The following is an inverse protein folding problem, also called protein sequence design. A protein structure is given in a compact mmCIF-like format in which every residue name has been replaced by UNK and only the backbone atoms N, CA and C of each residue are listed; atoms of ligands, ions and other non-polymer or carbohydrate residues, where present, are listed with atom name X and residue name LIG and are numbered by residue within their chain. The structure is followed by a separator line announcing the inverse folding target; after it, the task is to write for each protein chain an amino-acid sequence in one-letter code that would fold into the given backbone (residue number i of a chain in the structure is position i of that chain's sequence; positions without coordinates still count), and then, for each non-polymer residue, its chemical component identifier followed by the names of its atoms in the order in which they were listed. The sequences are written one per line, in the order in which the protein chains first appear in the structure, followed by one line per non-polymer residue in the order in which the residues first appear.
data_IF_419236183309
#
_entry.id   IF_419236183309
#
_cell.length_a   1.000
_cell.length_b   1.000
_cell.length_c   1.000
_cell.angle_alpha   90.00
_cell.angle_beta   90.00
_cell.angle_gamma   90.00
#
_symmetry.space_group_name_H-M   'P 1'
#
loop_
_entity.id
_entity.type
_entity.pdbx_description
1 polymer ?
#
# COMPACT_ATOMS: atom_id res chain seq x y z
N UNK A 1 18.74 -0.02 10.61
CA UNK A 1 19.02 -1.27 10.61
C UNK A 1 18.54 -2.25 12.18
N UNK A 2 18.68 -1.27 13.44
CA UNK A 2 17.74 -2.08 14.48
C UNK A 2 16.54 -2.57 14.14
N UNK A 3 15.47 -1.99 13.34
CA UNK A 3 14.57 -3.06 12.73
C UNK A 3 15.01 -4.19 12.18
N UNK A 4 15.68 -3.93 11.26
CA UNK A 4 16.09 -5.33 10.57
C UNK A 4 16.55 -6.17 11.57
N UNK A 5 17.36 -6.19 12.62
CA UNK A 5 17.95 -7.09 13.36
C UNK A 5 16.97 -7.38 14.47
N UNK A 6 15.81 -6.43 15.03
CA UNK A 6 14.66 -7.40 15.25
C UNK A 6 14.19 -8.63 14.79
N UNK A 7 14.18 -7.86 12.96
CA UNK A 7 13.26 -9.10 12.52
C UNK A 7 14.08 -10.54 12.08
N UNK A 8 15.74 -10.19 11.99
CA UNK A 8 16.67 -11.16 11.89
C UNK A 8 16.92 -11.78 13.34
N UNK A 9 16.28 -11.52 14.79
CA UNK A 9 16.49 -12.38 15.69
C UNK A 9 15.84 -13.42 15.66
N UNK A 10 14.83 -13.43 14.84
CA UNK A 10 13.61 -14.81 14.74
C UNK A 10 12.28 -14.25 16.23
N UNK A 11 12.31 -13.35 16.75
CA UNK A 11 11.51 -12.85 17.67
C UNK A 11 9.70 -12.27 16.96
N UNK A 12 10.21 -12.25 15.54
CA UNK A 12 8.53 -11.71 14.44
C UNK A 12 7.76 -12.83 13.74
N UNK A 13 8.86 -14.13 13.91
CA UNK A 13 8.46 -14.92 13.28
C UNK A 13 9.67 -16.38 12.47
N UNK A 14 9.59 -17.37 11.73
CA UNK A 14 10.58 -17.61 11.30
C UNK A 14 11.01 -17.41 10.29
N UNK A 15 12.07 -17.09 10.16
CA UNK A 15 13.21 -16.26 9.16
C UNK A 15 13.17 -17.30 8.14
N UNK A 16 12.87 -17.29 7.43
CA UNK A 16 12.79 -18.14 6.40
C UNK A 16 14.18 -17.22 4.96
N UNK A 17 14.24 -15.71 5.23
CA UNK A 17 15.46 -14.94 4.25
C UNK A 17 15.99 -14.54 5.45
N UNK A 18 17.50 -14.40 5.55
CA UNK A 18 18.26 -13.20 6.71
C UNK A 18 18.68 -12.19 5.90
N UNK A 19 18.18 -11.05 6.34
CA UNK A 19 18.65 -10.02 5.77
C UNK A 19 20.36 -9.73 6.47
N UNK A 20 21.31 -9.30 5.34
CA UNK A 20 22.74 -9.23 5.24
C UNK A 20 22.93 -8.08 4.97
N UNK A 21 24.28 -7.22 5.60
CA UNK A 21 24.69 -6.14 5.35
C UNK A 21 25.77 -6.51 4.25
N UNK A 22 25.44 -5.70 2.98
CA UNK A 22 26.69 -5.42 1.91
C UNK A 22 27.19 -4.34 1.81
N UNK A 23 28.66 -4.64 1.21
CA UNK A 23 29.61 -3.66 0.67
C UNK A 23 29.01 -3.17 -0.63
N UNK A 24 28.72 -1.75 -0.91
CA UNK A 24 28.67 -1.28 -2.28
C UNK A 24 30.22 -1.32 -2.45
N UNK A 25 30.40 -1.58 -3.87
CA UNK A 25 31.84 -1.79 -4.43
C UNK A 25 32.25 0.04 -5.12
N UNK A 26 31.44 0.54 -4.97
CA UNK A 26 31.71 2.14 -5.36
C UNK A 26 32.05 2.83 -4.25
N UNK A 27 31.37 2.43 -3.19
CA UNK A 27 30.80 3.67 -2.14
C UNK A 27 30.86 2.84 -0.27
N UNK A 28 32.63 2.81 -0.27
CA UNK A 28 32.46 2.53 1.11
C UNK A 28 31.73 2.52 2.52
N UNK A 29 31.14 3.74 2.27
CA UNK A 29 30.43 4.61 3.39
C UNK A 29 28.92 4.24 3.52
N UNK A 30 28.36 3.65 2.05
CA UNK A 30 26.94 3.19 1.75
C UNK A 30 26.73 2.12 2.87
N UNK A 31 24.96 2.35 3.05
CA UNK A 31 24.77 1.15 3.98
C UNK A 31 23.48 0.50 3.49
N UNK A 32 24.15 -0.71 2.95
CA UNK A 32 23.14 -1.51 2.20
C UNK A 32 22.83 -2.77 2.86
N UNK A 33 21.56 -3.27 2.37
CA UNK A 33 20.98 -4.31 3.87
C UNK A 33 19.55 -4.76 2.30
N UNK A 34 20.48 -6.34 2.22
CA UNK A 34 19.25 -7.42 1.35
C UNK A 34 18.24 -7.35 2.07
N UNK A 35 16.82 -7.66 1.57
CA UNK A 35 15.40 -8.11 2.89
C UNK A 35 15.79 -9.12 3.71
N UNK A 36 14.51 -8.87 4.57
CA UNK A 36 14.14 -10.14 5.52
C UNK A 36 13.04 -10.26 5.10
N UNK A 37 12.42 -11.58 5.16
CA UNK A 37 11.50 -12.40 4.98
C UNK A 37 11.24 -13.63 6.07
N UNK A 38 10.26 -13.24 6.51
CA UNK A 38 9.65 -13.96 7.63
C UNK A 38 8.46 -14.82 7.22
N UNK A 39 8.39 -16.30 7.53
CA UNK A 39 7.11 -17.00 8.01
C UNK A 39 6.16 -16.93 9.00
N UNK A 40 5.19 -16.68 8.89
CA UNK A 40 4.20 -16.44 10.68
C UNK A 40 2.57 -17.17 9.56
N UNK A 41 1.93 -17.26 10.58
CA UNK A 41 0.32 -17.49 10.78
C UNK A 41 -0.18 -16.22 10.88
N UNK A 42 -1.59 -16.31 10.74
CA UNK A 42 -2.49 -15.03 11.32
C UNK A 42 -2.66 -14.22 12.63
N UNK A 43 -2.37 -15.69 13.25
CA UNK A 43 -2.58 -15.00 14.92
C UNK A 43 -0.98 -14.12 14.95
N UNK A 44 -0.54 -13.63 13.79
CA UNK A 44 1.04 -13.21 14.16
C UNK A 44 0.44 -11.45 14.33
N UNK A 45 0.99 -10.71 15.60
CA UNK A 45 0.63 -9.12 15.40
C UNK A 45 1.40 -8.53 14.40
N UNK A 46 2.84 -8.75 14.19
CA UNK A 46 4.02 -7.91 13.93
C UNK A 46 3.46 -7.42 12.24
N UNK A 47 2.93 -8.24 11.59
CA UNK A 47 2.45 -8.50 10.31
C UNK A 47 1.40 -6.97 10.27
N UNK A 48 0.34 -6.95 10.92
CA UNK A 48 -0.46 -6.28 11.37
C UNK A 48 0.06 -4.50 11.52
N UNK A 49 1.25 -4.43 11.63
CA UNK A 49 1.76 -2.76 11.64
C UNK A 49 2.64 -2.46 10.79
N UNK A 50 3.05 -1.60 10.64
CA UNK A 50 4.01 -0.96 9.63
C UNK A 50 5.38 -1.42 10.04
N UNK A 51 6.44 -1.81 9.52
CA UNK A 51 7.75 -1.92 9.72
C UNK A 51 8.36 -1.63 8.37
N UNK A 52 8.29 -0.52 8.72
CA UNK A 52 9.46 0.34 7.81
C UNK A 52 11.02 -0.21 7.36
N UNK A 53 11.20 -0.80 6.22
CA UNK A 53 12.29 -1.13 5.75
C UNK A 53 12.03 -2.53 4.58
N UNK A 54 13.55 -2.99 4.23
CA UNK A 54 13.11 -4.24 3.54
C UNK A 54 12.50 -5.40 4.33
N UNK A 55 11.15 -5.64 4.99
CA UNK A 55 10.78 -6.62 5.49
C UNK A 55 9.43 -6.75 5.33
N UNK A 56 9.73 -8.42 4.89
CA UNK A 56 8.10 -8.97 4.63
C UNK A 56 8.03 -10.10 5.14
N UNK A 57 6.16 -10.26 5.13
CA UNK A 57 6.10 -11.17 5.84
C UNK A 57 5.05 -12.49 4.58
N UNK A 58 5.55 -13.77 4.93
CA UNK A 58 4.53 -14.81 3.93
C UNK A 58 3.64 -15.24 5.12
N UNK A 59 2.23 -15.19 5.06
CA UNK A 59 1.79 -15.56 6.07
C UNK A 59 0.67 -16.62 5.54
N UNK A 60 0.88 -17.32 6.36
CA UNK A 60 -0.23 -18.48 6.05
C UNK A 60 -1.85 -18.35 6.96
N UNK A 61 -2.65 -18.18 5.48
CA UNK A 61 -3.96 -18.50 6.13
C UNK A 61 -4.85 -19.67 5.98
N UNK A 62 -5.72 -20.12 6.76
CA UNK A 62 -6.68 -21.58 6.90
C UNK A 62 -7.03 -21.71 5.20
N UNK A 63 -7.82 -20.47 4.99
CA UNK A 63 -8.71 -20.60 3.37
C UNK A 63 -8.65 -19.55 3.21
N UNK A 64 -8.78 -18.58 1.63
CA UNK A 64 -8.74 -18.01 0.47
C UNK A 64 -9.74 -17.07 1.24
N UNK A 65 -10.57 -17.20 2.07
CA UNK A 65 -11.65 -16.06 1.93
C UNK A 65 -11.10 -16.05 3.35
N UNK A 66 -10.42 -16.51 4.64
CA UNK A 66 -9.84 -16.03 6.00
C UNK A 66 -8.70 -14.99 4.80
N UNK A 67 -7.89 -15.26 4.33
CA UNK A 67 -6.97 -13.95 3.53
C UNK A 67 -7.81 -12.63 3.10
N UNK A 68 -8.60 -13.05 2.38
CA UNK A 68 -9.59 -11.83 2.01
C UNK A 68 -9.68 -11.25 2.47
N UNK A 69 -10.40 -11.72 3.88
CA UNK A 69 -11.27 -10.96 5.14
C UNK A 69 -9.83 -10.06 6.03
N UNK A 70 -9.10 -10.95 6.04
CA UNK A 70 -7.30 -10.09 6.69
C UNK A 70 -7.12 -9.36 5.84
N UNK A 71 -6.86 -8.86 4.69
CA UNK A 71 -6.58 -7.95 3.62
C UNK A 71 -7.23 -7.07 3.83
N UNK A 72 -8.83 -7.04 4.04
CA UNK A 72 -9.95 -5.82 3.97
C UNK A 72 -9.55 -5.40 5.61
N UNK A 73 -9.62 -6.18 6.15
CA UNK A 73 -9.79 -5.62 8.07
C UNK A 73 -8.39 -4.95 8.32
N UNK A 74 -7.34 -5.41 7.73
CA UNK A 74 -5.76 -4.57 7.79
C UNK A 74 -5.86 -3.23 7.15
N UNK A 75 -6.58 -3.42 5.15
CA UNK A 75 -6.28 -1.69 4.80
C UNK A 75 -7.73 -1.01 5.67
N UNK A 76 -8.48 -1.39 5.82
CA UNK A 76 -9.54 -0.44 6.10
C UNK A 76 -9.27 -0.12 7.71
N UNK A 77 -8.59 -0.78 8.51
CA UNK A 77 -8.10 -0.38 9.86
C UNK A 77 -6.81 0.49 9.74
N UNK A 78 -5.88 -0.21 9.22
CA UNK A 78 -4.66 0.60 9.65
C UNK A 78 -3.98 1.12 8.26
N UNK A 79 -4.71 1.36 7.08
CA UNK A 79 -4.74 2.21 6.06
C UNK A 79 -3.41 0.76 5.00
N UNK A 80 -4.10 0.97 3.86
CA UNK A 80 -3.02 0.80 2.41
C UNK A 80 -3.24 1.69 1.07
N UNK A 81 -1.87 1.47 0.65
CA UNK A 81 -1.68 2.70 -0.56
C UNK A 81 -2.07 1.22 -1.85
N UNK A 82 -1.75 0.05 -1.45
CA UNK A 82 -1.86 -0.97 -2.92
C UNK A 82 -2.44 -2.65 -2.33
N UNK A 83 -3.02 -2.92 -2.81
CA UNK A 83 -3.65 -4.47 -2.89
C UNK A 83 -3.23 -4.93 -4.27
N UNK A 84 -2.49 -5.97 -3.75
CA UNK A 84 -2.06 -6.98 -5.07
C UNK A 84 -2.69 -8.46 -5.12
N UNK A 85 -2.91 -8.74 -6.31
CA UNK A 85 -3.78 -9.87 -6.24
C UNK A 85 -3.20 -11.17 -7.21
N UNK A 86 -2.71 -12.55 -7.03
CA UNK A 86 -2.80 -13.45 -7.47
C UNK A 86 -3.54 -14.70 -7.93
N UNK A 87 -4.72 -14.92 -9.07
CA UNK A 87 -5.21 -15.56 -9.00
C UNK A 87 -5.83 -15.68 -10.58
N UNK A 88 -6.64 -17.27 -10.71
CA UNK A 88 -6.70 -17.94 -12.15
C UNK A 88 -8.17 -17.55 -12.05
N UNK A 89 -8.81 -18.12 -10.93
CA UNK A 89 -10.47 -18.60 -10.61
C UNK A 89 -11.18 -16.79 -10.19
N UNK A 90 -12.09 -16.18 -11.32
CA UNK A 90 -13.01 -15.76 -11.47
C UNK A 90 -13.92 -15.38 -9.79
N UNK A 91 -14.35 -16.49 -9.01
CA UNK A 91 -14.90 -16.05 -8.04
C UNK A 91 -14.24 -15.43 -6.77
N UNK A 92 -12.55 -15.51 -6.65
CA UNK A 92 -11.54 -15.02 -6.34
C UNK A 92 -11.55 -13.79 -6.53
N UNK A 93 -11.06 -13.46 -7.56
CA UNK A 93 -10.78 -12.14 -7.93
C UNK A 93 -12.24 -11.22 -7.83
N UNK A 94 -13.28 -11.36 -8.28
CA UNK A 94 -14.65 -10.68 -7.59
C UNK A 94 -14.43 -10.36 -6.79
N UNK A 95 -14.69 -11.74 -5.72
CA UNK A 95 -14.70 -11.10 -3.83
C UNK A 95 -13.12 -10.39 -3.75
N UNK A 96 -11.92 -10.18 -4.08
CA UNK A 96 -10.81 -9.32 -3.68
C UNK A 96 -11.76 -8.24 -4.68
N UNK A 97 -11.89 -8.15 -5.96
CA UNK A 97 -12.48 -6.76 -5.89
C UNK A 97 -13.48 -5.92 -5.21
N UNK A 98 -14.13 -6.86 -4.17
CA UNK A 98 -15.36 -6.16 -3.80
C UNK A 98 -14.80 -5.51 -2.26
N UNK A 99 -14.00 -6.47 -1.86
CA UNK A 99 -12.79 -6.30 -0.83
C UNK A 99 -12.18 -4.51 -1.11
N UNK A 100 -11.53 -4.67 -1.70
CA UNK A 100 -10.82 -3.65 -2.15
C UNK A 100 -11.96 -2.13 -1.84
N UNK A 101 -13.26 -2.33 -2.86
CA UNK A 101 -13.80 -1.07 -2.81
C UNK A 101 -14.48 -1.01 -1.68
N UNK A 102 -14.95 -1.87 -0.61
CA UNK A 102 -14.98 -1.94 0.66
C UNK A 102 -13.80 -1.08 1.75
N UNK A 103 -12.76 -1.26 1.41
CA UNK A 103 -11.55 -1.15 2.11
C UNK A 103 -10.76 -0.18 1.47
N UNK A 104 -11.83 0.58 0.23
CA UNK A 104 -11.18 2.04 -0.30
C UNK A 104 -9.68 2.01 -1.18
N UNK A 105 -9.27 0.74 -1.12
CA UNK A 105 -7.59 1.04 -1.76
C UNK A 105 -7.40 0.12 -3.19
N UNK A 106 -6.29 1.05 -3.83
CA UNK A 106 -5.95 0.20 -5.20
C UNK A 106 -5.78 -1.01 -5.57
N UNK A 107 -6.48 -1.53 -6.58
CA UNK A 107 -5.78 -3.49 -6.63
C UNK A 107 -4.81 -3.09 -8.05
N UNK A 108 -4.25 -4.27 -8.00
CA UNK A 108 -3.24 -4.99 -9.12
C UNK A 108 -3.66 -6.78 -9.25
N UNK A 109 -4.24 -6.83 -10.66
CA UNK A 109 -4.38 -8.17 -10.57
C UNK A 109 -3.19 -9.23 -11.51
N UNK A 110 -2.76 -10.16 -10.78
CA UNK A 110 -1.96 -10.86 -11.93
C UNK A 110 -0.43 -10.06 -12.52
N UNK A 111 0.02 -8.98 -11.73
CA UNK A 111 1.18 -8.75 -11.79
C UNK A 111 2.63 -9.48 -12.27
N UNK A 112 2.74 -10.13 -13.44
CA UNK A 112 3.40 -11.09 -13.80
C UNK A 112 4.38 -10.77 -14.68
N UNK A 113 4.56 -9.53 -15.08
CA UNK A 113 5.72 -9.02 -16.12
C UNK A 113 6.32 -7.50 -15.55
N UNK A 114 6.93 -6.94 -16.54
CA UNK A 114 7.53 -5.41 -16.39
C UNK A 114 6.65 -4.83 -15.14
N UNK A 115 5.62 -4.65 -14.46
CA UNK A 115 4.89 -3.81 -14.09
C UNK A 115 4.63 -4.43 -13.06
N UNK A 116 4.87 -4.02 -11.61
CA UNK A 116 5.37 -4.04 -10.48
C UNK A 116 4.22 -3.12 -9.27
N UNK A 117 3.51 -3.68 -8.22
CA UNK A 117 2.43 -3.02 -7.48
C UNK A 117 3.13 -1.82 -6.69
N UNK A 118 4.42 -1.55 -6.76
CA UNK A 118 4.75 -0.09 -6.41
C UNK A 118 5.16 0.67 -7.59
N UNK A 119 4.83 0.45 -8.56
CA UNK A 119 4.41 1.13 -9.40
C UNK A 119 3.66 2.23 -9.65
N UNK A 120 3.46 3.49 -10.19
CA UNK A 120 2.06 4.25 -10.56
C UNK A 120 2.42 5.34 -11.55
N UNK A 121 1.68 5.44 -11.97
CA UNK A 121 1.91 6.70 -13.62
C UNK A 121 0.52 8.13 -13.48
N UNK A 122 1.53 8.40 -13.25
CA UNK A 122 0.61 10.35 -13.30
C UNK A 122 -0.39 10.57 -14.65
N UNK A 123 -1.21 10.82 -14.15
CA UNK A 123 -2.51 11.00 -15.55
C UNK A 123 -3.28 9.85 -15.37
N UNK A 124 -3.34 8.55 -14.72
CA UNK A 124 -3.99 7.36 -15.02
C UNK A 124 -4.31 6.85 -13.22
N UNK A 125 -3.07 6.94 -12.91
CA UNK A 125 -3.18 6.07 -11.00
C UNK A 125 -3.39 6.99 -10.29
N UNK A 126 -4.49 7.00 -9.77
CA UNK A 126 -4.49 7.64 -8.51
C UNK A 126 -3.52 7.16 -7.57
N UNK A 127 -2.85 7.90 -7.12
CA UNK A 127 -2.11 7.42 -5.63
C UNK A 127 -3.01 7.82 -4.43
N UNK A 128 -3.05 7.08 -3.31
CA UNK A 128 -4.05 6.66 -2.19
C UNK A 128 -5.27 7.07 -2.82
N UNK A 129 -6.46 6.55 -1.92
CA UNK A 129 -7.87 7.11 -2.15
C UNK A 129 -8.28 8.22 -1.68
N UNK A 130 -7.49 8.97 -0.34
CA UNK A 130 -8.30 9.63 0.27
C UNK A 130 -9.48 8.37 1.39
N UNK A 131 -9.46 7.22 1.29
CA UNK A 131 -10.46 6.81 1.87
C UNK A 131 -10.09 5.99 3.11
N UNK A 132 -9.07 5.59 3.10
CA UNK A 132 -8.46 4.58 4.11
C UNK A 132 -7.84 5.52 4.82
N UNK A 133 -7.35 5.16 6.19
CA UNK A 133 -6.61 5.54 7.37
C UNK A 133 -4.87 6.10 6.32
N UNK A 134 -4.18 5.20 5.55
CA UNK A 134 -3.22 5.67 4.62
C UNK A 134 -2.71 6.79 4.26
N UNK A 135 -4.11 7.34 3.81
CA UNK A 135 -4.12 8.70 3.37
C UNK A 135 -5.72 9.18 3.06
N UNK A 136 -5.43 10.63 3.53
CA UNK A 136 -7.00 11.66 3.44
C UNK A 136 -7.17 12.44 2.47
N UNK A 137 -6.41 12.30 1.04
CA UNK A 137 -6.42 12.71 -0.42
C UNK A 137 -5.72 11.70 -1.03
N UNK A 138 -5.97 12.22 -2.40
CA UNK A 138 -5.74 11.33 -3.47
C UNK A 138 -4.52 12.00 -4.39
N UNK A 139 -3.30 11.53 -5.23
CA UNK A 139 -2.52 12.39 -5.79
C UNK A 139 -2.85 12.18 -6.89
N UNK A 140 -3.63 12.57 -8.28
CA UNK A 140 -4.25 13.82 -7.80
C UNK A 140 -5.64 13.40 -8.23
N UNK A 141 -6.67 14.12 -7.46
CA UNK A 141 -8.32 14.42 -8.34
C UNK A 141 -8.16 15.76 -8.04
N UNK A 142 -10.06 15.51 -8.19
CA UNK A 142 -10.31 17.53 -7.99
C UNK A 142 -10.46 18.06 -6.51
N UNK A 143 -10.67 17.03 -5.78
CA UNK A 143 -10.49 17.28 -4.12
C UNK A 143 -9.65 17.77 -4.31
N UNK A 144 -8.38 17.08 -4.41
CA UNK A 144 -6.61 17.62 -4.09
C UNK A 144 -6.65 18.93 -4.25
N UNK A 145 -7.45 19.32 -5.09
CA UNK A 145 -6.98 21.37 -5.28
C UNK A 145 -8.04 22.07 -5.07
N UNK A 146 -9.52 21.19 -5.52
CA UNK A 146 -10.61 22.63 -5.62
C UNK A 146 -11.07 23.49 -4.17
N UNK A 147 -10.51 22.89 -3.22
CA UNK A 147 -10.59 23.28 -1.87
C UNK A 147 -9.69 24.61 -1.68
N UNK A 148 -8.35 24.92 -2.55
CA UNK A 148 -7.13 25.76 -2.23
C UNK A 148 -7.63 26.95 -2.24
N UNK A 149 -8.81 27.52 -3.05
CA UNK A 149 -9.14 28.62 -3.00
C UNK A 149 -10.32 28.93 -3.19
N UNK A 150 -10.91 30.05 -3.11
CA UNK A 150 -12.49 31.05 -2.80
C UNK A 150 -12.53 32.07 -4.17
N UNK A 151 -13.93 31.36 -4.68
CA UNK A 151 -14.16 32.77 -6.01
C UNK A 151 -15.32 34.16 -4.70
N UNK A 152 -15.19 35.26 -4.79
CA UNK A 152 -15.71 35.94 -4.59
C UNK A 152 -16.93 37.09 -5.23
N UNK A 153 -17.95 37.00 -5.13
CA UNK A 153 -18.81 37.54 -6.64
C UNK A 153 -18.85 38.88 -5.84
N UNK A 154 -18.78 39.64 -6.83
CA UNK A 154 -19.48 40.88 -6.33
C UNK A 154 -20.47 41.68 -8.32
N UNK A 155 -21.70 42.41 -7.90
CA UNK A 155 -22.59 42.57 -8.76
C UNK A 155 -23.12 43.87 -8.61
N UNK A 156 -23.36 44.68 -9.60
CA UNK A 156 -24.12 45.93 -9.95
C UNK A 156 -24.74 46.23 -10.97
N UNK A 157 -25.58 47.00 -11.08
CA UNK A 157 -25.93 47.66 -12.40
C UNK A 157 -25.36 47.86 -13.35
N UNK A 158 -25.21 48.12 -14.73
CA UNK A 158 -24.50 48.61 -15.41
C UNK A 158 -25.31 49.79 -16.26
N UNK A 159 -25.04 51.12 -16.43
CA UNK A 159 -25.76 52.07 -17.44
C UNK A 159 -25.82 51.58 -18.65
N UNK A 160 -26.68 50.99 -19.28
CA UNK A 160 -26.76 51.26 -20.94
C UNK A 160 -26.08 51.84 -21.44
N UNK A 161 -25.52 51.18 -22.30
CA UNK A 161 -24.12 52.36 -23.46
C UNK A 161 -25.74 53.06 -24.27
N UNK A 162 -25.60 54.32 -24.20
CA UNK A 162 -26.09 55.47 -25.07
C UNK A 162 -25.63 55.19 -26.63
#
# INVERSE_FOLDING_TARGET
VARIESANSGKWGEVILRSEALTHPEFEGARVHSPVMLKVTDENQYYAEEQFGPISFVISTHTIETGIELSKSLTREKGALTVGLYSTKEPIIEAVIEATLESQVALSINLTEGVFVNQSSAYSDYHGTGGNPAANASYADSAFVANRFRVIQRRYHTQEAV
#
